data_IF_808782648455
#
_entry.id   IF_808782648455
#
_cell.length_a   1.000
_cell.length_b   1.000
_cell.length_c   1.000
_cell.angle_alpha   90.00
_cell.angle_beta   90.00
_cell.angle_gamma   90.00
#
_symmetry.space_group_name_H-M   'P 1'
#
loop_
_entity.id
_entity.type
_entity.pdbx_description
1 polymer ?
#
# COMPACT_ATOMS: atom_id res chain seq x y z
N UNK A 1 8.01 -38.06 20.65
CA UNK A 1 7.57 -36.65 21.51
C UNK A 1 6.85 -35.78 20.75
N UNK A 2 5.87 -35.43 20.35
CA UNK A 2 4.64 -34.89 19.59
C UNK A 2 5.34 -33.13 19.90
N UNK A 3 5.57 -32.08 19.03
CA UNK A 3 5.42 -30.69 18.67
C UNK A 3 4.06 -30.53 18.97
N UNK A 4 3.92 -29.29 20.04
CA UNK A 4 3.12 -28.47 20.53
C UNK A 4 3.07 -27.38 19.71
N UNK A 5 1.66 -27.46 18.92
CA UNK A 5 1.35 -26.17 18.36
C UNK A 5 0.64 -25.34 18.81
N UNK A 6 0.80 -24.29 19.88
CA UNK A 6 0.04 -23.31 20.31
C UNK A 6 1.04 -21.69 20.85
N UNK A 7 0.71 -21.13 20.44
CA UNK A 7 0.85 -19.35 21.15
C UNK A 7 2.50 -18.83 20.56
N UNK A 8 2.90 -18.59 19.97
CA UNK A 8 3.52 -17.48 19.59
C UNK A 8 2.67 -16.33 19.02
N UNK A 9 2.28 -15.23 20.25
CA UNK A 9 1.83 -14.21 20.50
C UNK A 9 2.47 -13.02 20.76
N UNK A 10 2.85 -12.31 18.82
CA UNK A 10 3.68 -11.85 18.81
C UNK A 10 3.17 -10.42 19.48
N UNK A 11 4.08 -10.35 20.47
CA UNK A 11 4.22 -9.20 21.31
C UNK A 11 4.99 -7.69 20.42
N UNK A 12 4.55 -6.97 19.81
CA UNK A 12 5.09 -5.81 19.43
C UNK A 12 5.30 -5.10 20.58
N UNK A 13 6.16 -4.99 21.51
CA UNK A 13 6.67 -3.52 22.10
C UNK A 13 6.99 -3.06 21.92
N UNK A 14 6.27 -1.95 21.33
CA UNK A 14 6.39 -0.68 21.12
C UNK A 14 6.63 -0.36 22.54
N UNK A 15 8.21 0.00 23.10
CA UNK A 15 8.21 1.31 23.95
C UNK A 15 7.80 2.62 24.00
N UNK A 16 7.07 3.29 24.82
CA UNK A 16 6.36 4.33 24.54
C UNK A 16 7.69 5.75 24.22
N UNK A 17 7.57 5.86 23.19
CA UNK A 17 8.97 6.88 22.60
C UNK A 17 8.56 8.30 23.52
N UNK A 18 8.83 8.70 24.17
CA UNK A 18 9.36 10.10 25.17
C UNK A 18 8.08 11.01 24.51
N UNK A 19 7.72 11.74 24.96
CA UNK A 19 6.73 12.68 24.87
C UNK A 19 7.38 13.85 23.64
N UNK A 20 8.24 14.44 23.57
CA UNK A 20 9.40 15.45 23.21
C UNK A 20 9.34 14.91 21.68
N UNK A 21 9.50 13.89 21.23
CA UNK A 21 9.56 13.54 19.52
C UNK A 21 7.88 13.97 18.73
N UNK A 22 7.06 13.84 19.49
CA UNK A 22 5.61 13.62 19.51
C UNK A 22 5.43 15.11 18.86
N UNK A 23 6.19 16.51 18.68
CA UNK A 23 6.14 17.47 18.28
C UNK A 23 6.31 17.77 16.54
N UNK A 24 7.29 16.74 15.99
CA UNK A 24 7.36 16.99 13.99
C UNK A 24 6.82 15.94 13.07
N UNK A 25 5.86 14.96 13.96
CA UNK A 25 5.14 14.12 12.89
C UNK A 25 3.70 14.84 12.60
N UNK A 26 3.36 16.44 13.03
CA UNK A 26 2.40 16.89 12.85
C UNK A 26 1.87 17.53 11.50
N UNK A 27 2.92 16.97 10.69
CA UNK A 27 2.89 17.69 9.50
C UNK A 27 3.15 16.70 8.52
N UNK A 28 2.58 15.51 8.39
CA UNK A 28 2.65 14.32 6.96
C UNK A 28 1.09 14.78 6.24
N UNK A 29 1.56 15.78 5.47
CA UNK A 29 0.51 16.39 4.20
C UNK A 29 0.55 14.67 3.26
N UNK A 30 -0.45 14.95 2.01
CA UNK A 30 -0.41 14.06 1.28
C UNK A 30 0.93 13.44 0.82
N UNK A 31 1.54 12.49 0.57
CA UNK A 31 2.19 11.93 -0.14
C UNK A 31 2.04 11.13 -1.24
N UNK A 32 2.90 11.46 -2.49
CA UNK A 32 3.13 10.18 -3.75
C UNK A 32 4.09 9.32 -4.23
N UNK A 33 3.99 8.08 -4.04
CA UNK A 33 4.92 7.52 -4.04
C UNK A 33 4.92 6.58 -5.51
N UNK A 34 5.49 6.77 -6.78
CA UNK A 34 5.76 5.96 -7.80
C UNK A 34 6.54 4.88 -7.45
N UNK A 35 5.80 3.26 -7.32
CA UNK A 35 6.52 2.18 -6.95
C UNK A 35 6.63 1.41 -7.86
N UNK A 36 6.70 2.01 -9.22
CA UNK A 36 7.51 1.31 -10.58
C UNK A 36 6.66 0.30 -10.82
N UNK A 37 7.31 -0.68 -11.42
CA UNK A 37 6.82 -2.01 -12.40
C UNK A 37 6.41 -3.18 -11.77
N UNK A 38 5.47 -3.32 -11.17
CA UNK A 38 4.94 -4.68 -10.54
C UNK A 38 5.88 -6.02 -11.61
N UNK A 39 5.20 -5.79 -12.60
CA UNK A 39 5.66 -7.01 -13.98
C UNK A 39 7.14 -7.31 -14.12
N UNK A 40 8.49 -6.60 -13.31
CA UNK A 40 9.46 -7.16 -13.42
C UNK A 40 9.58 -7.83 -12.25
N UNK A 41 8.99 -8.08 -11.30
CA UNK A 41 9.37 -8.79 -10.14
C UNK A 41 8.30 -10.04 -10.19
N UNK A 42 6.95 -9.99 -10.46
CA UNK A 42 6.54 -10.91 -10.49
C UNK A 42 5.89 -11.10 -11.70
N UNK A 43 5.44 -12.37 -12.11
CA UNK A 43 5.19 -12.32 -13.61
C UNK A 43 3.66 -12.42 -13.91
N UNK A 44 2.72 -12.05 -14.47
CA UNK A 44 1.45 -12.09 -14.61
C UNK A 44 0.97 -13.56 -15.23
N UNK A 45 1.75 -14.23 -15.39
CA UNK A 45 1.22 -15.38 -15.57
C UNK A 45 2.34 -16.65 -15.53
N UNK A 46 1.86 -17.75 -14.68
CA UNK A 46 2.37 -18.75 -14.44
C UNK A 46 2.39 -20.16 -15.18
N UNK A 47 3.35 -21.19 -15.66
CA UNK A 47 2.59 -22.21 -16.69
C UNK A 47 3.50 -23.36 -15.93
N UNK A 48 2.62 -24.48 -15.94
CA UNK A 48 3.25 -25.84 -15.82
C UNK A 48 3.02 -26.71 -16.85
N UNK A 49 3.94 -27.80 -17.48
CA UNK A 49 3.90 -28.15 -18.63
C UNK A 49 3.32 -28.11 -20.09
N UNK A 50 3.36 -26.47 -20.02
CA UNK A 50 2.78 -25.68 -21.13
C UNK A 50 0.88 -24.99 -20.61
N UNK A 51 0.30 -25.42 -19.82
CA UNK A 51 -0.84 -25.51 -19.13
C UNK A 51 -0.82 -24.18 -18.11
N UNK A 52 -1.36 -22.91 -18.24
CA UNK A 52 -1.41 -21.79 -17.59
C UNK A 52 -1.88 -22.73 -16.28
N UNK A 53 -1.44 -22.19 -14.87
CA UNK A 53 -2.06 -23.09 -13.47
C UNK A 53 -2.74 -21.39 -12.63
N UNK A 54 -1.79 -20.30 -13.58
CA UNK A 54 -2.24 -19.20 -12.44
C UNK A 54 -1.57 -17.85 -12.98
N UNK A 55 -2.78 -17.14 -13.53
CA UNK A 55 -3.02 -15.55 -13.74
C UNK A 55 -3.19 -14.35 -12.56
N UNK A 56 -2.12 -13.83 -12.17
CA UNK A 56 -2.66 -12.68 -11.58
C UNK A 56 -3.00 -11.83 -12.46
N UNK A 57 -4.42 -11.45 -12.07
CA UNK A 57 -5.44 -10.49 -13.17
C UNK A 57 -4.66 -8.76 -12.51
N UNK A 58 -4.60 -8.97 -10.97
CA UNK A 58 -4.00 -7.50 -10.55
C UNK A 58 -2.58 -7.73 -9.40
N UNK A 59 -2.21 -6.49 -8.93
CA UNK A 59 -1.23 -6.70 -8.11
C UNK A 59 -0.76 -5.05 -7.85
N UNK A 60 -1.53 -5.07 -6.52
CA UNK A 60 -1.26 -3.53 -6.04
C UNK A 60 -0.19 -3.57 -4.33
N UNK A 61 0.28 -2.36 -4.16
CA UNK A 61 1.21 -2.09 -2.87
C UNK A 61 0.51 -1.38 -2.21
N UNK A 62 0.07 -1.88 -0.62
CA UNK A 62 -0.64 -1.30 0.32
C UNK A 62 0.48 -1.30 1.44
N UNK A 63 0.17 0.08 1.95
CA UNK A 63 0.70 0.31 3.57
C UNK A 63 -0.13 0.20 4.79
N UNK A 64 0.01 -0.05 6.16
CA UNK A 64 -0.26 0.13 6.73
C UNK A 64 -0.45 1.59 7.36
N UNK A 65 -1.31 2.28 7.32
CA UNK A 65 -0.95 3.48 7.57
C UNK A 65 -1.67 4.39 8.95
N UNK A 66 -0.97 4.77 9.93
CA UNK A 66 -1.25 5.33 11.05
C UNK A 66 -1.12 6.82 11.23
N UNK A 67 -0.72 7.46 9.98
CA UNK A 67 -0.50 8.72 10.21
C UNK A 67 -1.57 9.66 9.43
N UNK A 68 -1.33 10.55 9.84
CA UNK A 68 -3.20 11.49 9.24
C UNK A 68 -2.89 11.99 7.91
N UNK A 69 -1.48 12.03 7.00
CA UNK A 69 -1.12 12.13 5.63
C UNK A 69 -1.64 10.29 5.11
N UNK A 70 -2.45 10.77 3.89
CA UNK A 70 -2.84 9.54 2.98
C UNK A 70 -1.60 9.55 2.15
N UNK A 71 -1.25 8.18 2.35
CA UNK A 71 0.29 7.52 0.95
C UNK A 71 -0.72 7.35 -0.17
N UNK A 72 -0.41 7.69 -1.34
CA UNK A 72 -0.90 8.06 -3.01
C UNK A 72 -0.10 6.97 -3.30
N UNK A 73 -0.30 5.71 -4.58
CA UNK A 73 0.66 5.28 -5.05
C UNK A 73 0.42 4.87 -6.30
N UNK A 74 1.59 5.13 -7.17
CA UNK A 74 1.14 4.72 -8.71
C UNK A 74 2.45 3.00 -9.07
N UNK A 75 1.43 2.23 -9.03
CA UNK A 75 2.16 0.88 -9.89
C UNK A 75 1.99 0.62 -11.11
N UNK A 76 2.50 0.32 -12.04
CA UNK A 76 2.34 -0.76 -12.91
C UNK A 76 2.11 -2.18 -13.28
N UNK A 77 0.94 -2.41 -13.06
CA UNK A 77 1.30 -4.24 -13.29
C UNK A 77 0.40 -4.07 -14.80
N UNK A 78 0.99 -5.62 -15.62
CA UNK A 78 0.46 -6.24 -16.72
C UNK A 78 0.43 -5.06 -18.22
N UNK A 79 1.13 -3.97 -17.86
CA UNK A 79 0.88 -3.21 -18.68
C UNK A 79 -0.23 -1.75 -18.69
N UNK A 80 -0.86 -1.79 -17.34
CA UNK A 80 -1.87 -0.65 -16.47
C UNK A 80 -1.01 -0.16 -16.02
N UNK A 81 -1.22 1.09 -15.49
CA UNK A 81 -0.77 2.05 -14.20
C UNK A 81 -2.23 1.85 -13.69
N UNK A 82 -2.28 0.90 -12.50
CA UNK A 82 -2.77 1.44 -11.23
C UNK A 82 -2.63 2.65 -10.29
N UNK A 83 -3.56 3.26 -9.61
CA UNK A 83 -3.38 4.52 -8.31
C UNK A 83 -4.16 3.49 -7.45
N UNK A 84 -3.39 3.50 -6.11
CA UNK A 84 -3.88 3.42 -5.08
C UNK A 84 -3.89 4.65 -3.93
N UNK A 85 -4.54 4.59 -2.67
CA UNK A 85 -4.05 5.39 -1.80
C UNK A 85 -4.43 4.49 -0.42
N UNK A 86 -3.30 4.63 0.63
CA UNK A 86 -3.72 4.04 1.70
C UNK A 86 -3.34 5.24 2.89
N UNK A 87 -4.82 5.35 3.25
CA UNK A 87 -5.07 6.08 4.72
C UNK A 87 -5.85 5.67 5.99
N UNK A 88 -5.63 6.61 6.57
CA UNK A 88 -6.49 6.97 8.10
C UNK A 88 -7.80 7.15 8.10
N UNK A 89 -8.88 5.99 8.16
CA UNK A 89 -10.07 6.74 8.31
C UNK A 89 -10.80 7.46 9.75
N UNK A 90 -9.61 7.09 10.36
CA UNK A 90 -9.84 7.93 11.97
C UNK A 90 -9.14 9.48 11.49
N UNK A 91 -8.45 10.43 10.30
CA UNK A 91 -7.82 11.01 10.40
C UNK A 91 -8.78 11.36 9.02
N UNK A 92 -8.93 10.89 8.17
CA UNK A 92 -9.44 11.36 6.58
C UNK A 92 -10.54 10.62 6.37
N UNK A 93 -11.75 11.59 6.06
CA UNK A 93 -13.30 11.23 5.39
C UNK A 93 -13.02 10.22 4.07
N UNK A 94 -13.41 8.97 3.69
CA UNK A 94 -12.90 8.08 3.07
C UNK A 94 -13.41 9.23 0.98
N UNK A 95 -14.70 9.93 1.25
CA UNK A 95 -15.18 11.16 0.08
C UNK A 95 -13.99 12.04 0.07
N UNK A 96 -13.22 12.40 0.94
CA UNK A 96 -12.16 13.15 0.47
C UNK A 96 -10.92 12.89 -0.65
N UNK A 97 -10.85 11.59 0.06
CA UNK A 97 -9.80 10.46 -0.12
C UNK A 97 -10.12 10.33 -1.86
N UNK A 98 -11.38 10.07 -2.39
CA UNK A 98 -11.61 9.78 -3.30
C UNK A 98 -11.47 10.98 -4.20
N UNK A 99 -12.38 11.78 -4.06
CA UNK A 99 -11.43 13.40 -4.75
C UNK A 99 -9.95 13.73 -4.85
N UNK A 100 -9.29 13.65 -3.95
CA UNK A 100 -8.28 13.86 -4.08
C UNK A 100 -7.53 12.83 -4.93
N UNK A 101 -8.13 11.64 -5.34
CA UNK A 101 -7.42 9.99 -5.77
C UNK A 101 -8.19 10.51 -7.34
N UNK A 102 -9.38 11.31 -7.41
CA UNK A 102 -9.41 12.11 -8.74
C UNK A 102 -8.73 13.53 -9.64
N UNK A 103 -8.36 14.06 -8.52
CA UNK A 103 -7.26 15.15 -9.08
C UNK A 103 -5.52 14.69 -9.59
N UNK A 104 -5.15 13.20 -8.96
CA UNK A 104 -4.17 12.51 -9.13
C UNK A 104 -4.63 12.15 -10.37
N UNK A 105 -5.47 11.57 -10.99
CA UNK A 105 -5.91 10.86 -12.32
C UNK A 105 -5.90 11.82 -12.96
N UNK A 106 -6.59 13.25 -12.58
CA UNK A 106 -6.50 13.96 -13.91
C UNK A 106 -5.38 14.78 -14.32
N UNK A 107 -4.31 14.97 -13.32
CA UNK A 107 -2.71 15.18 -13.40
C UNK A 107 -2.26 14.24 -14.22
N UNK A 108 -2.44 13.17 -14.18
CA UNK A 108 -1.61 11.79 -14.70
C UNK A 108 -2.15 11.60 -16.33
N UNK A 109 -3.59 12.30 -16.60
CA UNK A 109 -3.81 12.10 -18.01
C UNK A 109 -3.48 13.50 -18.32
N UNK A 110 -3.58 14.33 -17.80
CA UNK A 110 -3.47 15.81 -18.47
C UNK A 110 -1.83 16.25 -19.29
N UNK A 111 -1.32 14.99 -19.17
CA UNK A 111 0.13 15.14 -20.13
C UNK A 111 0.12 14.32 -21.59
#
# INVERSE_FOLDING_TARGET
MPLDLNRSKWRFIQEPVGRELIQDIRNIGPWYAGDGRGSLYLMPSYEVDGQNVLEISNFFVGLNKCDPGPSFHGTEWNGRIILSVDFNELAVEPEIVERWMDLWINLLLDI
#
